data_IF_591108972567
#
_entry.id   IF_591108972567
#
_cell.length_a   1.000
_cell.length_b   1.000
_cell.length_c   1.000
_cell.angle_alpha   90.00
_cell.angle_beta   90.00
_cell.angle_gamma   90.00
#
_symmetry.space_group_name_H-M   'P 1'
#
loop_
_entity.id
_entity.type
_entity.pdbx_description
1 polymer ?
#
# COMPACT_ATOMS: atom_id res chain seq x y z
N UNK A 1 2.14 -13.82 -3.90
CA UNK A 1 1.24 -12.76 -3.47
C UNK A 1 -0.02 -13.22 -3.50
N UNK A 2 -1.00 -13.28 -2.26
CA UNK A 2 -2.56 -14.07 -2.26
C UNK A 2 -2.81 -12.87 -1.50
N UNK A 3 -4.77 -13.31 -1.74
CA UNK A 3 -5.74 -12.51 -1.58
C UNK A 3 -5.70 -13.16 -0.32
N UNK A 4 -5.71 -12.04 1.48
CA UNK A 4 -5.66 -12.93 2.51
C UNK A 4 -6.91 -12.89 3.09
N UNK A 5 -7.60 -14.01 3.43
CA UNK A 5 -9.06 -13.52 4.33
C UNK A 5 -9.05 -12.86 5.51
N UNK A 6 -10.47 -12.13 5.08
CA UNK A 6 -10.40 -10.44 6.01
C UNK A 6 -10.48 -10.68 7.63
N UNK A 7 -10.56 -12.27 8.29
CA UNK A 7 -10.06 -12.62 9.54
C UNK A 7 -8.34 -12.23 10.00
N UNK A 8 -7.75 -12.11 8.80
CA UNK A 8 -6.36 -11.78 8.76
C UNK A 8 -5.88 -10.51 9.15
N UNK A 9 -6.82 -9.25 8.94
CA UNK A 9 -7.29 -7.51 9.06
C UNK A 9 -6.38 -7.51 10.10
N UNK A 10 -6.40 -8.07 11.58
CA UNK A 10 -5.69 -7.84 12.44
C UNK A 10 -3.92 -7.48 12.47
N UNK A 11 -3.42 -8.28 11.08
CA UNK A 11 -1.71 -8.16 10.71
C UNK A 11 -1.52 -6.59 10.45
N UNK A 12 -2.37 -6.01 10.20
CA UNK A 12 -1.90 -4.38 9.69
C UNK A 12 -2.25 -2.90 10.74
N UNK A 13 -2.85 -3.67 11.79
CA UNK A 13 -3.78 -2.78 12.99
C UNK A 13 -2.84 -1.97 13.51
N UNK A 14 -1.33 -2.11 13.73
CA UNK A 14 0.25 -1.74 13.71
C UNK A 14 -0.05 -0.64 12.52
N UNK A 15 0.28 -1.21 11.41
CA UNK A 15 0.57 0.12 10.01
C UNK A 15 -0.85 1.11 10.04
N UNK A 16 -1.92 0.57 9.67
CA UNK A 16 -2.79 1.21 9.58
C UNK A 16 -3.33 2.55 10.80
N UNK A 17 -2.78 2.06 12.30
CA UNK A 17 -3.10 2.79 13.06
C UNK A 17 -4.11 3.53 13.39
N UNK A 18 -4.66 4.85 13.62
CA UNK A 18 -5.95 5.53 13.50
C UNK A 18 -6.96 5.20 12.69
N UNK A 19 -6.18 4.82 11.83
CA UNK A 19 -6.84 4.64 10.40
C UNK A 19 -7.98 3.16 10.29
N UNK A 20 -7.38 1.94 10.96
CA UNK A 20 -7.70 0.86 10.93
C UNK A 20 -8.48 0.57 11.03
N UNK A 21 -10.02 0.75 11.60
CA UNK A 21 -11.61 0.80 11.16
C UNK A 21 -11.87 0.79 10.17
N UNK A 22 -11.13 2.21 10.01
CA UNK A 22 -11.65 2.52 8.35
C UNK A 22 -11.08 1.46 6.89
N UNK A 23 -9.73 1.45 7.33
CA UNK A 23 -8.89 0.33 6.20
C UNK A 23 -9.46 -1.07 6.23
N UNK A 24 -10.36 -1.65 7.94
CA UNK A 24 -11.01 -2.73 7.80
C UNK A 24 -12.51 -2.57 7.03
N UNK A 25 -12.77 -1.98 7.24
CA UNK A 25 -13.95 -1.39 6.12
C UNK A 25 -14.36 -1.31 5.02
N UNK A 26 -13.30 -0.66 4.38
CA UNK A 26 -13.06 -0.81 3.06
C UNK A 26 -12.89 -2.17 2.36
N UNK A 27 -12.08 -3.03 3.33
CA UNK A 27 -11.52 -4.57 2.84
C UNK A 27 -13.08 -5.68 2.98
N UNK A 28 -13.66 -5.27 3.93
CA UNK A 28 -15.15 -6.01 4.24
C UNK A 28 -16.18 -5.75 3.28
N UNK A 29 -16.07 -4.45 2.47
CA UNK A 29 -17.12 -4.27 1.96
C UNK A 29 -16.11 -4.41 0.43
N UNK A 30 -15.14 -4.82 0.16
CA UNK A 30 -14.22 -4.81 -1.23
C UNK A 30 -13.99 -3.51 -1.80
N UNK A 31 -14.26 -2.81 -1.22
CA UNK A 31 -13.91 -1.36 -1.81
C UNK A 31 -12.10 -1.52 -1.63
N UNK A 32 -11.44 -2.14 -0.99
CA UNK A 32 -9.53 -2.49 -0.93
C UNK A 32 -9.75 -4.16 -0.51
N UNK A 33 -7.91 -4.65 -0.65
CA UNK A 33 -8.00 -5.70 -1.11
C UNK A 33 -6.75 -6.15 0.51
N UNK A 34 -6.95 -7.32 0.99
CA UNK A 34 -6.05 -7.26 2.00
C UNK A 34 -4.93 -8.24 0.81
N UNK A 35 -4.06 -8.61 1.23
CA UNK A 35 -2.86 -9.18 0.48
C UNK A 35 -1.98 -9.43 1.05
N UNK A 36 -1.25 -10.65 1.08
CA UNK A 36 -0.16 -11.30 2.05
C UNK A 36 0.92 -11.71 0.76
N UNK A 37 2.35 -11.55 1.32
CA UNK A 37 3.35 -12.52 0.95
C UNK A 37 4.55 -12.49 1.89
N UNK A 38 4.97 -13.73 2.23
CA UNK A 38 6.16 -13.92 2.46
C UNK A 38 6.38 -13.40 4.29
N UNK A 39 4.70 -12.76 4.66
CA UNK A 39 4.59 -12.59 6.06
C UNK A 39 4.70 -10.81 5.78
N UNK A 40 4.90 -10.72 4.96
CA UNK A 40 3.96 -9.29 4.48
C UNK A 40 2.71 -9.18 4.34
N UNK A 41 2.04 -8.11 4.82
CA UNK A 41 0.70 -7.74 4.75
C UNK A 41 0.15 -6.46 4.04
N UNK A 42 -0.44 -6.25 3.40
CA UNK A 42 -0.80 -5.11 2.63
C UNK A 42 -1.63 -4.80 1.63
N UNK A 43 -2.55 -3.66 2.40
CA UNK A 43 -3.73 -3.32 1.64
C UNK A 43 -3.99 -2.88 0.47
N UNK A 44 -4.14 -3.23 -0.63
CA UNK A 44 -4.47 -2.26 -1.74
C UNK A 44 -5.47 -2.14 -2.37
N UNK A 45 -6.00 -0.99 -2.68
CA UNK A 45 -6.95 0.21 -3.45
C UNK A 45 -6.24 -0.10 -4.82
N UNK A 46 -7.50 0.35 -5.51
CA UNK A 46 -7.29 0.73 -6.80
C UNK A 46 -8.51 1.91 -7.01
N UNK A 47 -7.71 3.05 -7.41
CA UNK A 47 -8.43 4.33 -7.31
C UNK A 47 -7.98 5.16 -8.44
N UNK A 48 -8.72 6.36 -8.97
CA UNK A 48 -8.50 6.96 -10.38
C UNK A 48 -7.06 7.10 -11.15
N UNK A 49 -6.41 7.65 -9.70
CA UNK A 49 -4.75 7.55 -9.91
C UNK A 49 -3.86 6.69 -9.65
N UNK A 50 -4.36 5.78 -9.45
CA UNK A 50 -3.57 4.02 -9.95
C UNK A 50 -3.41 3.18 -8.69
N UNK A 51 -2.93 2.39 -8.33
CA UNK A 51 -2.55 1.15 -7.34
C UNK A 51 -2.23 2.36 -5.72
N UNK A 52 -3.34 2.30 -5.12
CA UNK A 52 -2.87 3.38 -3.65
C UNK A 52 -2.61 1.60 -3.23
N UNK A 53 -1.40 2.01 -2.16
CA UNK A 53 -0.84 0.76 -1.09
C UNK A 53 -1.26 1.76 -0.16
N UNK A 54 -2.57 1.50 0.72
CA UNK A 54 -2.68 1.75 2.01
C UNK A 54 -2.04 1.86 3.32
N UNK A 55 -1.56 0.86 3.40
CA UNK A 55 -0.37 0.03 4.58
C UNK A 55 -0.08 -1.03 4.26
N UNK A 56 1.24 -1.29 4.79
CA UNK A 56 1.72 -2.66 4.74
C UNK A 56 2.29 -2.98 6.04
N UNK A 57 2.32 -3.98 6.63
CA UNK A 57 2.90 -4.36 8.02
C UNK A 57 3.44 -5.77 7.85
N UNK A 58 4.21 -6.08 8.65
CA UNK A 58 5.30 -7.50 8.93
C UNK A 58 6.48 -7.36 8.28
N UNK A 59 7.14 -8.88 8.34
CA UNK A 59 8.44 -9.31 7.58
C UNK A 59 8.39 -8.88 6.16
N UNK A 60 9.53 -8.55 5.64
CA UNK A 60 10.23 -8.78 4.40
C UNK A 60 9.29 -7.61 3.45
N UNK A 61 9.04 -6.49 3.84
CA UNK A 61 8.72 -5.07 3.64
C UNK A 61 9.08 -4.99 1.76
N UNK A 62 10.58 -5.77 2.02
CA UNK A 62 11.08 -5.02 0.99
C UNK A 62 10.67 -6.24 -0.75
N UNK A 63 10.42 -7.53 -0.14
CA UNK A 63 9.71 -8.23 -1.21
C UNK A 63 8.61 -8.49 -1.50
N UNK A 64 7.62 -7.84 -1.04
CA UNK A 64 6.77 -7.43 -1.52
C UNK A 64 6.32 -6.58 -2.30
N UNK A 65 7.16 -5.25 -2.58
CA UNK A 65 7.25 -4.31 -2.95
C UNK A 65 7.18 -4.72 -4.46
N UNK A 66 8.49 -5.21 -5.01
CA UNK A 66 8.07 -5.53 -6.48
C UNK A 66 7.32 -6.73 -6.87
N UNK A 67 6.16 -7.37 -6.05
CA UNK A 67 4.93 -8.31 -6.36
C UNK A 67 3.63 -7.08 -6.44
N UNK A 68 3.81 -5.80 -5.93
CA UNK A 68 3.00 -4.70 -5.67
C UNK A 68 3.48 -3.72 -6.95
N UNK A 69 4.12 -3.87 -7.66
CA UNK A 69 5.15 -3.36 -8.97
C UNK A 69 4.52 -4.17 -10.31
N UNK A 70 4.63 -5.10 -10.22
CA UNK A 70 4.11 -6.29 -11.19
C UNK A 70 2.50 -6.00 -11.11
N UNK A 71 1.70 -6.38 -9.78
CA UNK A 71 0.51 -5.78 -10.09
C UNK A 71 -0.11 -5.18 -10.60
N UNK A 72 0.59 -4.24 -10.15
CA UNK A 72 -0.08 -2.25 -10.83
C UNK A 72 0.19 -2.73 -12.66
N UNK A 73 1.17 -3.16 -13.06
CA UNK A 73 1.51 -3.01 -13.95
C UNK A 73 0.14 -4.03 -15.10
N UNK A 74 0.14 -5.06 -14.44
CA UNK A 74 -1.02 -6.18 -14.77
C UNK A 74 -2.12 -6.13 -14.96
N UNK A 75 -2.70 -4.77 -14.08
CA UNK A 75 -3.58 -3.84 -13.86
C UNK A 75 -3.91 -3.13 -14.91
N UNK A 76 -2.89 -2.51 -15.56
CA UNK A 76 -2.24 -1.29 -16.39
C UNK A 76 -2.64 0.00 -15.58
N UNK A 77 -2.20 -0.23 -14.15
CA UNK A 77 -2.30 1.39 -13.12
C UNK A 77 -1.77 2.16 -13.76
N UNK A 78 -2.26 3.71 -14.01
CA UNK A 78 -1.46 5.11 -14.51
C UNK A 78 0.36 4.59 -13.36
N UNK A 79 0.13 4.56 -11.86
CA UNK A 79 0.76 4.93 -11.10
C UNK A 79 0.78 3.97 -9.38
N UNK A 80 1.60 3.94 -9.24
CA UNK A 80 1.40 3.52 -7.89
C UNK A 80 1.46 4.42 -6.69
N UNK A 81 0.74 4.52 -5.88
CA UNK A 81 0.73 5.77 -4.58
C UNK A 81 0.95 5.47 -2.99
N UNK A 82 1.39 6.06 -2.16
CA UNK A 82 1.43 5.35 -1.37
C UNK A 82 1.50 6.67 -0.02
N UNK A 83 0.94 6.70 0.86
CA UNK A 83 0.40 7.84 1.78
C UNK A 83 1.32 7.12 3.25
N UNK A 84 2.56 8.06 4.00
CA UNK A 84 3.16 7.52 5.16
C UNK A 84 3.70 8.87 5.94
N UNK A 85 3.59 8.52 7.28
CA UNK A 85 4.10 9.44 8.55
C UNK A 85 5.27 8.96 8.89
N UNK A 86 5.68 7.54 8.28
CA UNK A 86 7.19 7.25 8.64
C UNK A 86 7.99 7.23 7.43
N UNK A 87 8.79 8.40 7.93
CA UNK A 87 10.25 8.12 6.89
C UNK A 87 11.13 6.86 6.63
N UNK A 88 11.03 5.88 7.11
CA UNK A 88 11.93 4.82 7.18
C UNK A 88 10.83 3.91 5.86
N UNK A 89 9.48 4.50 5.58
CA UNK A 89 9.03 3.45 4.58
C UNK A 89 9.44 4.24 3.02
N UNK A 90 10.18 5.03 2.91
CA UNK A 90 11.01 5.97 2.09
C UNK A 90 12.02 5.59 1.78
N UNK A 91 12.60 5.11 2.73
CA UNK A 91 14.32 4.64 2.77
C UNK A 91 14.27 2.89 2.06
N UNK A 92 13.01 2.41 2.62
CA UNK A 92 12.93 1.13 2.22
C UNK A 92 12.14 0.84 0.98
N UNK A 93 11.61 1.81 0.27
CA UNK A 93 11.28 2.02 -1.11
C UNK A 93 11.96 2.93 -2.39
N UNK A 94 13.66 3.17 -1.92
CA UNK A 94 14.47 4.26 -2.71
C UNK A 94 14.88 3.67 -3.57
N UNK A 95 14.84 2.03 -3.82
CA UNK A 95 15.03 1.58 -5.34
C UNK A 95 14.13 1.31 -6.21
N UNK A 96 13.08 2.75 -5.83
CA UNK A 96 11.91 2.43 -6.51
C UNK A 96 11.77 3.96 -7.40
N UNK A 97 11.35 4.31 -8.20
CA UNK A 97 11.00 5.76 -8.48
C UNK A 97 9.89 6.10 -7.94
N UNK A 98 9.72 6.36 -6.61
CA UNK A 98 8.51 7.06 -5.76
C UNK A 98 8.94 8.76 -5.50
N UNK A 99 8.45 9.48 -6.36
CA UNK A 99 8.40 10.95 -5.59
C UNK A 99 7.82 11.39 -4.98
N UNK A 100 8.63 12.42 -4.64
CA UNK A 100 6.89 13.23 -3.05
C UNK A 100 6.29 14.23 -3.95
N UNK A 101 5.12 13.77 -3.63
CA UNK A 101 3.57 14.98 -4.57
C UNK A 101 3.86 16.21 -3.58
N UNK A 102 3.17 15.57 -2.64
CA UNK A 102 2.86 16.30 -1.39
C UNK A 102 2.53 15.97 0.21
N UNK A 103 2.04 16.63 0.84
CA UNK A 103 1.44 15.84 2.29
C UNK A 103 0.41 16.83 2.55
N UNK A 104 -0.35 15.78 2.64
CA UNK A 104 -2.24 16.20 2.65
C UNK A 104 -2.27 16.90 4.31
N UNK A 105 -3.49 17.42 4.47
CA UNK A 105 -3.98 18.15 5.81
C UNK A 105 -3.16 17.66 7.17
N UNK A 106 -3.28 16.00 6.95
CA UNK A 106 -2.97 15.45 8.16
C UNK A 106 -1.86 14.78 8.21
N UNK A 107 -0.72 15.17 7.71
CA UNK A 107 0.37 15.42 7.58
C UNK A 107 1.14 13.88 7.33
N UNK A 108 0.70 13.13 6.33
CA UNK A 108 1.08 11.91 5.42
C UNK A 108 1.64 12.77 4.48
N UNK A 109 2.92 12.37 4.23
CA UNK A 109 3.76 12.53 3.25
C UNK A 109 3.43 11.49 1.84
N UNK A 110 2.49 11.82 1.00
CA UNK A 110 2.12 11.35 -0.27
C UNK A 110 3.41 11.10 -1.59
N UNK A 111 3.67 9.69 -2.13
CA UNK A 111 4.57 9.47 -2.75
C UNK A 111 4.21 8.87 -4.02
N UNK A 112 4.19 9.32 -5.22
CA UNK A 112 3.85 8.61 -6.30
C UNK A 112 5.11 7.68 -7.46
N UNK A 113 5.01 6.60 -7.93
CA UNK A 113 5.76 6.37 -9.10
C UNK A 113 4.64 6.21 -10.08
N UNK A 114 4.92 6.96 -11.16
CA UNK A 114 4.24 6.42 -12.42
C UNK A 114 5.13 5.39 -13.05
N UNK A 115 3.97 4.41 -13.59
CA UNK A 115 4.33 3.05 -14.28
C UNK A 115 4.23 3.69 -15.51
N UNK A 116 3.09 4.33 -16.16
CA UNK A 116 2.82 4.89 -18.13
C UNK A 116 4.25 5.93 -18.07
N UNK A 117 5.23 5.99 -18.55
CA UNK A 117 6.17 6.88 -19.24
C UNK A 117 7.02 6.32 -20.62
#
# INVERSE_FOLDING_TARGET
MRVAHISEIHQIKSAAAADYETVKNEVAHGSAVLVEFEGCYCVLRVDRDGLCVVCAAGKNLLAIAPKVVSLARRISAPSIVYHTKRKALKRLLSAYQFVYESTDEDGYAIYRMTLNG
#
